data_IF_391532526658
#
_entry.id   IF_391532526658
#
_cell.length_a   1.000
_cell.length_b   1.000
_cell.length_c   1.000
_cell.angle_alpha   90.00
_cell.angle_beta   90.00
_cell.angle_gamma   90.00
#
_symmetry.space_group_name_H-M   'P 1'
#
loop_
_entity.id
_entity.type
_entity.pdbx_description
1 polymer ?
#
# COMPACT_ATOMS: atom_id res chain seq x y z
N UNK A 1 -3.98 3.92 -17.52
CA UNK A 1 -4.07 4.41 -16.59
C UNK A 1 -3.10 3.89 -15.78
N UNK A 2 -2.17 4.54 -14.68
CA UNK A 2 -1.36 3.82 -13.91
C UNK A 2 -2.49 2.95 -12.82
N UNK A 3 -2.42 2.06 -12.78
CA UNK A 3 -3.56 1.37 -11.68
C UNK A 3 -1.98 1.02 -10.44
N UNK A 4 -3.31 1.23 -9.19
CA UNK A 4 -2.84 1.56 -7.72
C UNK A 4 -3.31 0.33 -6.97
N UNK A 5 -2.70 -0.27 -5.66
CA UNK A 5 -2.98 -0.75 -4.82
C UNK A 5 -2.89 0.18 -3.71
N UNK A 6 -3.20 0.32 -2.49
CA UNK A 6 -3.12 1.24 -1.63
C UNK A 6 -3.59 0.40 -0.22
N UNK A 7 -2.90 0.88 0.91
CA UNK A 7 -3.07 0.27 2.38
C UNK A 7 -2.86 1.45 3.05
N UNK A 8 -4.06 1.79 3.71
CA UNK A 8 -4.31 2.63 4.61
C UNK A 8 -3.95 2.24 6.12
N UNK A 9 -2.73 2.51 6.49
CA UNK A 9 -2.12 1.89 7.21
C UNK A 9 -2.82 3.06 8.78
N UNK A 10 -3.22 2.56 9.69
CA UNK A 10 -3.83 3.04 11.29
C UNK A 10 -2.59 3.75 12.04
N UNK A 11 -1.74 3.18 12.15
CA UNK A 11 -0.09 3.51 13.04
C UNK A 11 0.50 4.27 12.39
N UNK A 12 1.37 4.79 13.47
CA UNK A 12 2.38 5.99 13.37
C UNK A 12 3.68 5.66 12.59
N UNK A 13 4.08 3.72 13.05
CA UNK A 13 4.86 3.08 13.18
C UNK A 13 5.02 2.53 12.08
N UNK A 14 6.11 2.48 11.11
CA UNK A 14 6.06 1.56 10.05
C UNK A 14 7.32 0.59 9.81
N UNK A 15 7.18 -0.37 9.06
CA UNK A 15 8.51 -1.49 8.56
C UNK A 15 9.83 -0.48 8.24
N UNK A 16 10.88 -1.14 8.31
CA UNK A 16 12.02 -0.30 7.30
C UNK A 16 12.01 -1.48 6.15
N UNK A 17 12.36 -0.72 5.45
CA UNK A 17 13.17 -1.52 3.78
C UNK A 17 13.49 -3.04 4.19
N UNK A 18 14.09 -3.01 5.69
CA UNK A 18 14.87 -4.27 6.00
C UNK A 18 13.79 -5.56 5.72
N UNK A 19 12.95 -4.73 6.92
CA UNK A 19 11.85 -5.72 6.96
C UNK A 19 10.65 -6.39 5.84
N UNK A 20 10.87 -5.23 5.06
CA UNK A 20 9.88 -5.68 4.06
C UNK A 20 10.34 -6.60 3.37
N UNK A 21 11.94 -6.60 2.64
CA UNK A 21 12.18 -7.88 2.43
C UNK A 21 12.65 -9.16 3.08
N UNK A 22 12.88 -8.84 3.84
CA UNK A 22 13.02 -9.84 4.67
C UNK A 22 11.92 -10.85 4.84
N UNK A 23 10.27 -10.27 5.14
CA UNK A 23 9.38 -11.23 4.65
C UNK A 23 8.92 -11.80 3.42
N UNK A 24 9.59 -11.15 2.14
CA UNK A 24 9.64 -12.07 0.59
C UNK A 24 10.43 -13.03 0.59
N UNK A 25 11.59 -12.53 1.39
CA UNK A 25 12.80 -13.48 1.26
C UNK A 25 12.71 -14.64 2.27
N UNK A 26 11.95 -14.78 3.37
CA UNK A 26 11.12 -15.73 4.01
C UNK A 26 10.15 -16.07 3.17
N UNK A 27 9.29 -15.39 2.80
CA UNK A 27 8.12 -15.98 1.46
C UNK A 27 8.52 -16.93 0.40
N UNK A 28 10.10 -16.71 0.03
CA UNK A 28 10.93 -17.14 -0.91
C UNK A 28 10.99 -16.91 -2.11
N UNK A 29 10.89 -15.55 -2.10
CA UNK A 29 11.09 -14.80 -3.42
C UNK A 29 12.01 -14.25 -3.91
N UNK A 30 12.46 -14.30 -4.66
CA UNK A 30 13.82 -13.41 -5.45
C UNK A 30 12.93 -12.51 -6.09
N UNK A 31 14.41 -11.37 -5.98
CA UNK A 31 14.08 -9.88 -6.06
C UNK A 31 15.12 -8.94 -5.97
N UNK A 32 15.51 -7.68 -6.90
CA UNK A 32 15.67 -6.84 -6.69
C UNK A 32 14.98 -5.30 -6.26
N UNK A 33 16.16 -4.47 -5.34
CA UNK A 33 15.62 -3.09 -4.93
C UNK A 33 15.93 -2.09 -5.54
N UNK A 34 15.26 -1.14 -5.44
CA UNK A 34 16.05 0.47 -5.60
C UNK A 34 15.65 1.26 -5.02
N UNK A 35 16.39 1.90 -3.66
CA UNK A 35 17.52 1.94 -3.51
C UNK A 35 18.39 0.00 -3.17
N UNK A 36 19.58 -0.13 -3.64
CA UNK A 36 20.07 -1.36 -3.19
C UNK A 36 20.20 -1.40 -1.77
N UNK A 37 20.39 -2.70 -1.13
CA UNK A 37 20.34 -2.83 0.22
C UNK A 37 21.77 -1.76 0.73
N UNK A 38 22.95 -2.28 0.09
CA UNK A 38 23.96 -1.32 0.25
C UNK A 38 24.20 0.02 -0.06
N UNK A 39 23.41 0.69 -0.92
CA UNK A 39 23.32 2.51 -0.78
C UNK A 39 22.53 3.04 0.69
N UNK A 40 23.47 4.21 1.13
CA UNK A 40 22.82 5.07 2.07
C UNK A 40 21.03 4.98 2.24
N UNK A 41 20.57 5.24 1.08
CA UNK A 41 19.01 5.71 1.11
C UNK A 41 18.22 4.35 1.70
N UNK A 42 18.91 3.01 1.40
CA UNK A 42 18.09 1.96 1.71
C UNK A 42 18.16 2.34 3.42
N UNK A 43 18.85 2.21 3.60
CA UNK A 43 19.00 2.43 5.36
C UNK A 43 18.73 3.94 5.98
N UNK A 44 17.98 4.61 5.32
CA UNK A 44 17.42 5.57 5.89
C UNK A 44 16.46 5.19 6.84
N UNK A 45 15.83 5.74 7.87
CA UNK A 45 14.99 5.27 9.21
C UNK A 45 13.08 5.68 8.26
N UNK A 46 12.93 7.00 7.67
CA UNK A 46 12.20 7.38 7.23
C UNK A 46 12.47 7.75 5.75
N UNK A 47 12.20 6.28 5.34
CA UNK A 47 11.84 6.19 3.44
C UNK A 47 10.73 6.67 3.04
N UNK A 48 10.18 7.19 1.86
CA UNK A 48 9.51 7.32 1.59
C UNK A 48 8.88 6.94 0.03
N UNK A 49 10.09 6.32 -0.68
CA UNK A 49 9.72 5.55 -1.83
C UNK A 49 10.50 4.87 -2.03
N UNK A 50 10.31 3.67 -3.05
CA UNK A 50 11.02 2.38 -3.11
C UNK A 50 10.72 1.32 -3.87
N UNK A 51 11.73 0.72 -4.80
CA UNK A 51 11.09 0.29 -6.06
C UNK A 51 11.41 -1.42 -5.96
N UNK A 52 10.78 -2.46 -5.90
CA UNK A 52 10.74 -3.97 -6.13
C UNK A 52 10.55 -4.25 -7.76
N UNK A 53 11.76 -4.61 -8.13
CA UNK A 53 11.96 -5.81 -9.27
C UNK A 53 11.85 -6.95 -8.76
N UNK A 54 10.56 -7.65 -9.22
CA UNK A 54 10.11 -9.27 -8.62
C UNK A 54 10.62 -9.84 -10.08
N UNK A 55 10.72 -9.36 -10.97
CA UNK A 55 10.97 -10.62 -12.10
C UNK A 55 11.98 -9.53 -13.29
N UNK A 56 13.04 -9.69 -13.69
CA UNK A 56 13.98 -8.87 -14.48
C UNK A 56 13.37 -8.70 -15.93
N UNK A 57 11.74 -9.17 -16.08
CA UNK A 57 11.59 -8.99 -18.06
C UNK A 57 9.94 -7.72 -17.77
N UNK A 58 9.57 -7.58 -16.64
CA UNK A 58 8.73 -7.36 -16.14
C UNK A 58 9.24 -5.82 -15.71
N UNK A 59 7.62 -4.74 -15.68
CA UNK A 59 8.03 -3.53 -15.13
C UNK A 59 8.13 -3.59 -13.48
N UNK A 60 9.24 -3.45 -12.69
CA UNK A 60 8.62 -2.89 -11.34
C UNK A 60 7.36 -2.76 -10.73
N UNK A 61 7.38 -3.00 -9.33
CA UNK A 61 6.37 -2.08 -8.64
C UNK A 61 6.75 -0.72 -7.79
N UNK A 62 6.55 0.09 -8.08
CA UNK A 62 6.63 0.97 -7.61
C UNK A 62 6.11 1.91 -5.96
N UNK A 63 6.38 2.01 -5.26
CA UNK A 63 6.17 1.72 -3.57
C UNK A 63 6.49 3.30 -2.76
N UNK A 64 5.29 4.22 -2.88
CA UNK A 64 5.10 5.44 -2.21
C UNK A 64 5.12 5.25 -0.77
N UNK A 65 5.15 5.86 0.59
CA UNK A 65 5.22 5.92 1.54
C UNK A 65 4.52 7.42 1.96
N UNK A 66 3.39 7.72 2.10
CA UNK A 66 2.85 9.16 2.29
C UNK A 66 2.53 9.36 3.53
N UNK A 67 2.67 10.37 4.79
CA UNK A 67 2.23 9.96 5.95
C UNK A 67 1.77 11.40 6.33
N UNK A 68 0.89 11.70 7.35
CA UNK A 68 0.16 13.11 7.94
C UNK A 68 1.31 13.99 8.42
N UNK A 69 2.36 13.61 8.35
CA UNK A 69 3.38 14.42 9.18
C UNK A 69 4.17 15.01 7.79
N UNK A 70 4.08 14.28 6.36
CA UNK A 70 4.76 15.57 5.84
C UNK A 70 3.89 16.29 5.00
N UNK A 71 4.84 17.74 4.96
CA UNK A 71 4.31 18.61 4.37
C UNK A 71 3.90 19.02 3.26
N UNK A 72 3.76 18.09 2.13
CA UNK A 72 3.20 17.67 1.22
C UNK A 72 1.61 17.24 1.30
N UNK A 73 0.95 18.21 0.62
CA UNK A 73 -0.64 17.68 0.59
C UNK A 73 -0.95 16.26 -0.09
N UNK A 74 -0.15 15.57 -0.72
CA UNK A 74 -1.01 14.23 -1.17
C UNK A 74 -1.51 13.32 -0.60
N UNK A 75 -0.82 13.28 0.55
CA UNK A 75 -1.59 12.45 1.75
C UNK A 75 -2.82 12.85 2.43
N UNK A 76 -2.78 14.16 2.20
CA UNK A 76 -4.60 15.16 2.72
C UNK A 76 -5.12 14.96 1.58
N UNK A 77 -5.11 15.08 0.37
CA UNK A 77 -5.28 15.11 -1.13
C UNK A 77 -6.32 13.63 -0.91
N UNK A 78 -5.24 12.81 -0.79
CA UNK A 78 -5.78 11.21 -1.36
C UNK A 78 -6.61 10.73 -0.29
N UNK A 79 -6.39 11.09 1.02
CA UNK A 79 -7.14 10.67 2.27
C UNK A 79 -8.59 11.26 1.63
N UNK A 80 -8.38 12.69 1.57
CA UNK A 80 -10.05 13.89 1.49
C UNK A 80 -10.58 12.88 -0.18
N UNK A 81 -10.02 12.39 -1.02
CA UNK A 81 -10.83 12.10 -2.11
C UNK A 81 -11.73 10.62 -1.87
N UNK A 82 -10.78 9.68 -1.36
CA UNK A 82 -11.36 8.47 -0.77
C UNK A 82 -12.14 8.89 0.03
N UNK A 83 -12.24 9.72 0.84
CA UNK A 83 -13.30 9.75 2.19
C UNK A 83 -14.15 10.41 1.15
N UNK A 84 -14.44 11.55 0.38
CA UNK A 84 -15.26 12.03 -0.37
C UNK A 84 -16.23 10.92 -0.91
N UNK A 85 -15.55 10.12 -1.86
CA UNK A 85 -16.30 8.77 -2.80
C UNK A 85 -17.08 8.28 -1.92
N UNK A 86 -16.36 7.69 -0.62
CA UNK A 86 -16.73 6.58 0.13
C UNK A 86 -18.07 7.25 1.24
N UNK A 87 -18.19 8.81 0.87
CA UNK A 87 -19.02 9.45 1.75
C UNK A 87 -20.00 9.41 0.67
N UNK A 88 -20.20 9.28 -0.73
CA UNK A 88 -20.76 9.71 -1.61
C UNK A 88 -21.94 8.59 -1.42
N UNK A 89 -21.62 7.30 -1.30
CA UNK A 89 -22.14 6.04 -1.79
C UNK A 89 -23.13 5.88 -0.17
N UNK A 90 -24.31 4.58 -0.68
CA UNK A 90 -25.27 4.24 0.01
C UNK A 90 -24.64 3.96 1.27
N UNK A 91 -25.57 4.57 2.61
CA UNK A 91 -24.98 4.24 3.51
C UNK A 91 -24.72 2.47 4.46
N UNK A 92 -24.73 1.76 4.66
CA UNK A 92 -24.02 0.38 4.85
C UNK A 92 -22.49 0.11 6.14
N UNK A 93 -23.11 -0.87 6.98
CA UNK A 93 -22.02 -1.18 7.60
C UNK A 93 -20.45 -0.76 7.29
N UNK A 94 -20.29 -1.40 6.41
CA UNK A 94 -18.98 -1.68 5.48
C UNK A 94 -18.81 0.09 5.10
N UNK A 95 -19.72 0.44 4.69
CA UNK A 95 -19.27 2.60 4.03
C UNK A 95 -18.52 3.49 5.39
N UNK A 96 -19.89 2.83 6.45
CA UNK A 96 -19.27 3.49 8.05
C UNK A 96 -17.98 3.24 8.26
N UNK A 97 -17.65 1.89 8.17
CA UNK A 97 -16.35 1.22 8.73
C UNK A 97 -15.04 2.14 7.95
N UNK A 98 -15.47 2.37 6.47
CA UNK A 98 -14.43 2.71 5.70
C UNK A 98 -14.39 3.82 5.49
N UNK A 99 -15.15 4.98 6.22
CA UNK A 99 -15.39 6.22 6.68
C UNK A 99 -14.60 6.23 7.92
N UNK A 100 -14.41 5.29 8.99
CA UNK A 100 -13.99 5.38 10.14
C UNK A 100 -12.55 5.25 10.08
N UNK A 101 -12.21 3.98 9.10
CA UNK A 101 -10.46 3.81 8.46
C UNK A 101 -9.57 4.81 8.13
N UNK A 102 -10.63 5.61 6.86
CA UNK A 102 -9.53 6.53 6.33
C UNK A 102 -9.56 8.09 6.91
N UNK A 103 -10.41 8.07 8.38
CA UNK A 103 -10.41 8.93 8.66
C UNK A 103 -9.13 8.94 10.03
N UNK A 104 -9.00 8.13 10.19
CA UNK A 104 -7.70 7.32 11.45
C UNK A 104 -6.59 6.65 10.68
N UNK A 105 -6.64 6.93 9.16
CA UNK A 105 -5.33 6.47 8.54
C UNK A 105 -4.53 7.19 8.56
N UNK A 106 -2.62 7.36 9.28
CA UNK A 106 -1.81 7.89 9.74
C UNK A 106 -0.45 7.91 8.55
N UNK A 107 -0.81 6.54 7.89
CA UNK A 107 -0.12 6.59 6.76
C UNK A 107 -0.38 5.96 5.25
N UNK A 108 -0.22 6.04 4.34
CA UNK A 108 -0.52 5.68 2.87
C UNK A 108 0.76 4.99 2.21
N UNK A 109 0.28 3.73 1.98
CA UNK A 109 1.25 3.34 0.91
C UNK A 109 0.78 2.62 -0.49
N UNK A 110 1.28 3.58 -1.31
CA UNK A 110 0.74 3.36 -2.86
C UNK A 110 1.78 2.00 -3.40
N UNK A 111 1.39 1.73 -4.09
CA UNK A 111 1.69 0.41 -4.78
C UNK A 111 1.14 0.60 -6.59
N UNK A 112 2.24 1.11 -7.27
CA UNK A 112 2.37 1.95 -8.63
C UNK A 112 1.97 0.52 -9.44
N UNK A 113 1.09 -0.20 -10.20
CA UNK A 113 1.61 -1.92 -10.92
C UNK A 113 1.42 -1.03 -12.31
N UNK A 114 1.96 -2.07 -13.34
CA UNK A 114 1.80 -1.89 -14.36
C UNK A 114 0.65 -3.13 -14.64
N UNK A 115 -0.29 -2.77 -16.15
CA UNK A 115 -1.28 -3.32 -16.48
C UNK A 115 -1.03 -4.99 -16.57
N UNK A 116 0.18 -4.85 -17.55
CA UNK A 116 0.71 -6.48 -17.69
C UNK A 116 1.19 -7.44 -16.66
N UNK A 117 0.58 -6.41 -14.85
CA UNK A 117 1.42 -7.18 -14.28
C UNK A 117 0.53 -8.90 -14.28
N UNK A 118 2.15 -10.28 -13.89
CA UNK A 118 2.13 -11.40 -13.92
C UNK A 118 1.32 -12.07 -12.52
N UNK A 119 0.89 -12.95 -12.52
CA UNK A 119 0.41 -13.86 -11.58
C UNK A 119 1.45 -13.29 -10.54
N UNK A 120 2.36 -14.12 -10.83
CA UNK A 120 3.81 -14.38 -9.74
C UNK A 120 3.95 -12.63 -9.44
N UNK A 121 3.32 -11.68 -9.91
CA UNK A 121 3.86 -10.34 -9.53
C UNK A 121 2.40 -10.14 -8.42
N UNK A 122 1.49 -9.96 -8.79
CA UNK A 122 0.49 -10.27 -8.00
C UNK A 122 0.45 -11.43 -6.53
N UNK A 123 1.21 -12.04 -6.58
CA UNK A 123 1.26 -12.92 -5.52
C UNK A 123 2.70 -12.41 -4.53
N UNK A 124 3.45 -11.62 -5.34
CA UNK A 124 4.68 -11.28 -4.72
C UNK A 124 4.05 -9.82 -4.33
N UNK A 125 3.03 -9.10 -4.58
CA UNK A 125 2.48 -8.34 -4.01
C UNK A 125 1.51 -8.13 -2.91
N UNK A 126 0.69 -9.52 -3.04
CA UNK A 126 -0.38 -10.18 -1.36
C UNK A 126 1.08 -10.07 -0.45
N UNK A 127 1.64 -10.99 -0.94
CA UNK A 127 3.00 -10.90 0.44
C UNK A 127 3.04 -10.00 1.27
N UNK A 128 3.00 -8.74 0.77
CA UNK A 128 3.72 -7.61 1.03
C UNK A 128 2.71 -6.95 1.92
N UNK A 129 1.07 -6.73 0.86
CA UNK A 129 0.31 -5.95 1.74
C UNK A 129 -0.46 -6.70 2.78
N UNK A 130 -0.02 -8.41 3.02
CA UNK A 130 -0.44 -9.28 3.86
C UNK A 130 0.27 -8.54 5.18
N UNK A 131 1.83 -8.31 4.92
CA UNK A 131 3.05 -8.11 5.77
C UNK A 131 2.48 -6.47 6.14
N UNK A 132 2.08 -5.42 5.16
CA UNK A 132 2.14 -4.39 5.62
C UNK A 132 0.51 -4.05 6.63
N UNK A 133 -0.75 -4.72 6.02
CA UNK A 133 -1.32 -4.55 7.00
C UNK A 133 -1.56 -5.33 8.73
N UNK A 134 -0.61 -6.60 8.66
CA UNK A 134 -0.34 -6.97 9.76
C UNK A 134 0.47 -6.06 10.88
N UNK A 135 1.28 -5.35 10.21
CA UNK A 135 2.86 -4.60 11.05
C UNK A 135 2.05 -2.98 11.14
N UNK A 136 0.56 -2.72 10.58
CA UNK A 136 0.02 -1.28 10.79
C UNK A 136 -0.99 -0.83 10.67
N UNK A 137 -1.63 -2.24 11.16
CA UNK A 137 -3.14 -2.38 11.58
C UNK A 137 -3.61 -1.67 9.76
N UNK A 138 -3.64 -1.84 8.91
CA UNK A 138 -4.16 -1.19 7.76
C UNK A 138 -4.93 -2.25 7.01
N UNK A 139 -5.61 -1.26 6.19
CA UNK A 139 -6.53 -1.27 5.22
C UNK A 139 -6.40 -1.61 3.65
N UNK A 140 -6.65 -2.53 2.60
CA UNK A 140 -6.25 -2.46 1.64
C UNK A 140 -7.42 -1.09 0.49
N UNK A 141 -7.03 -0.90 -0.49
CA UNK A 141 -7.95 -0.30 -1.15
C UNK A 141 -7.14 -1.25 -2.83
N UNK A 142 -8.22 -0.94 -3.55
CA UNK A 142 -7.92 -1.41 -4.99
C UNK A 142 -8.73 -0.78 -5.68
N UNK A 143 -7.86 -0.23 -7.08
CA UNK A 143 -8.48 0.46 -7.31
C UNK A 143 -9.40 0.05 -8.62
N UNK A 144 -10.48 0.69 -9.01
CA UNK A 144 -11.98 0.02 -10.19
C UNK A 144 -12.27 -1.12 -8.78
N UNK A 145 -11.94 -1.46 -7.44
CA UNK A 145 -12.65 -2.31 -7.09
C UNK A 145 -13.60 -2.16 -5.56
N UNK A 146 -12.25 -1.61 -4.48
CA UNK A 146 -13.07 -1.22 -3.41
C UNK A 146 -11.66 -0.80 -2.14
N UNK A 147 -12.04 -0.89 -1.09
CA UNK A 147 -11.84 -1.20 0.28
C UNK A 147 -11.90 -2.27 0.96
N UNK A 148 -10.89 -3.39 1.29
CA UNK A 148 -10.82 -4.77 1.71
C UNK A 148 -10.68 -4.17 3.05
N UNK A 149 -10.96 -5.45 4.69
CA UNK A 149 -10.13 -5.42 5.71
C UNK A 149 -8.88 -6.31 5.75
N UNK A 150 -8.26 -6.58 6.93
CA UNK A 150 -7.20 -7.34 7.25
C UNK A 150 -7.25 -9.12 6.80
N UNK A 151 -8.72 -8.82 7.02
CA UNK A 151 -9.04 -10.71 6.92
C UNK A 151 -9.36 -10.74 4.97
N UNK A 152 -9.29 -9.49 4.41
CA UNK A 152 -9.64 -9.80 2.89
C UNK A 152 -10.87 -9.35 2.50
N UNK A 153 -12.06 -9.21 3.64
CA UNK A 153 -13.22 -8.61 2.73
C UNK A 153 -13.71 -7.70 2.84
N UNK A 154 -14.32 -7.22 1.81
CA UNK A 154 -14.76 -6.42 0.99
C UNK A 154 -15.90 -5.12 2.16
N UNK A 155 -15.32 -4.35 2.36
CA UNK A 155 -15.87 -3.71 3.20
C UNK A 155 -16.63 -2.43 2.03
N UNK A 156 -16.48 -2.12 1.32
CA UNK A 156 -17.42 -1.17 0.10
C UNK A 156 -16.92 -1.28 -1.22
N UNK A 157 -17.56 -1.19 -2.37
CA UNK A 157 -16.96 -1.31 -3.76
C UNK A 157 -16.95 0.63 -3.91
N UNK A 158 -15.78 0.73 -4.70
CA UNK A 158 -15.41 2.01 -5.08
C UNK A 158 -15.70 2.08 -6.73
N UNK A 159 -16.49 2.59 -7.42
CA UNK A 159 -16.32 2.68 -8.87
C UNK A 159 -15.25 4.06 -9.31
#
# INVERSE_FOLDING_TARGET
>A
MSFYVRVFSQAEDYPSLNALCDELLEAGYEFSTSPGKEEPEFKEQNWSSFVFQYNEKNKPIFVERNTIKDEDSLFKEEQKEFLDDVKALPYSKGQKKAVEVLKNTEQIYAFELDEDITEEGWEFLECLLDFLCDATDGYVQVDEEGIYDQEGNLLVEID
#
